data_IF_055231529527
#
_entry.id   IF_055231529527
#
_cell.length_a   1.000
_cell.length_b   1.000
_cell.length_c   1.000
_cell.angle_alpha   90.00
_cell.angle_beta   90.00
_cell.angle_gamma   90.00
#
_symmetry.space_group_name_H-M   'P 1'
#
loop_
_entity.id
_entity.type
_entity.pdbx_description
1 polymer ?
#
# COMPACT_ATOMS: atom_id res chain seq x y z
N UNK A 1 -12.25 -3.82 -11.22
CA UNK A 1 -12.79 -5.02 -10.94
C UNK A 1 -12.17 -4.74 -8.98
N UNK A 2 -13.61 -4.65 -8.17
CA UNK A 2 -13.44 -4.80 -7.11
C UNK A 2 -12.57 -6.08 -6.34
N UNK A 3 -12.40 -6.02 -4.78
CA UNK A 3 -11.56 -7.42 -4.39
C UNK A 3 -12.72 -7.54 -3.19
N UNK A 4 -12.59 -9.12 -3.34
CA UNK A 4 -13.46 -9.43 -1.80
C UNK A 4 -12.35 -9.12 -0.93
N UNK A 5 -13.37 -8.69 0.39
CA UNK A 5 -11.93 -9.02 1.24
C UNK A 5 -13.48 -9.57 2.30
N UNK A 6 -12.59 -10.98 3.15
CA UNK A 6 -13.72 -11.87 3.83
C UNK A 6 -12.62 -11.83 5.28
N UNK A 7 -13.58 -12.12 5.98
CA UNK A 7 -13.30 -12.25 7.48
C UNK A 7 -12.04 -13.09 7.69
N UNK A 8 -10.99 -12.99 8.18
CA UNK A 8 -9.49 -13.68 8.58
C UNK A 8 -9.80 -15.03 9.68
N UNK A 9 -10.97 -15.21 10.23
CA UNK A 9 -11.91 -16.15 11.09
C UNK A 9 -12.71 -16.92 10.43
N UNK A 10 -14.19 -15.98 10.22
CA UNK A 10 -15.10 -16.88 9.87
C UNK A 10 -15.66 -16.94 8.53
N UNK A 11 -14.49 -16.57 7.70
CA UNK A 11 -14.37 -15.77 6.10
C UNK A 11 -15.81 -15.08 5.41
N UNK A 12 -17.02 -15.17 6.15
CA UNK A 12 -17.80 -14.16 5.83
C UNK A 12 -17.26 -13.00 5.32
N UNK A 13 -18.06 -12.51 4.00
CA UNK A 13 -17.56 -11.28 3.24
C UNK A 13 -17.68 -9.97 4.19
N UNK A 14 -16.60 -9.24 4.21
CA UNK A 14 -16.86 -8.14 5.11
C UNK A 14 -17.10 -7.22 4.01
N UNK A 15 -16.12 -6.74 3.11
CA UNK A 15 -16.40 -5.60 1.74
C UNK A 15 -16.09 -6.04 0.72
N UNK A 16 -16.54 -4.98 -0.40
CA UNK A 16 -15.80 -5.69 -2.08
C UNK A 16 -14.97 -4.12 -2.06
N UNK A 17 -13.78 -3.91 -2.09
CA UNK A 17 -13.10 -3.13 -2.58
C UNK A 17 -12.29 -2.61 -3.62
N UNK A 18 -11.83 -1.09 -3.86
CA UNK A 18 -11.14 -0.98 -5.07
C UNK A 18 -10.18 0.31 -4.78
N UNK A 19 -9.00 0.49 -4.64
CA UNK A 19 -8.34 1.58 -4.23
C UNK A 19 -7.81 2.02 -2.87
N UNK A 20 -7.57 0.85 -1.67
CA UNK A 20 -7.83 1.63 -0.49
C UNK A 20 -6.22 1.22 0.04
N UNK A 21 -5.98 2.09 0.80
CA UNK A 21 -3.95 2.47 1.56
C UNK A 21 -4.45 0.92 2.78
N UNK A 22 -5.65 1.42 3.08
CA UNK A 22 -5.88 0.75 4.64
C UNK A 22 -7.44 0.60 5.32
N UNK A 23 -7.76 -0.51 5.35
CA UNK A 23 -9.20 -1.04 5.90
C UNK A 23 -9.12 -1.45 7.45
N UNK A 24 -9.83 -1.13 8.33
CA UNK A 24 -9.99 -1.71 9.46
C UNK A 24 -11.71 -1.86 9.51
N UNK A 25 -12.14 -3.27 9.84
CA UNK A 25 -13.15 -3.29 9.74
C UNK A 25 -13.76 -4.29 10.87
N UNK A 26 -14.65 -4.58 11.93
CA UNK A 26 -14.96 -5.68 12.38
C UNK A 26 -16.27 -6.19 12.33
N UNK A 27 -15.97 -7.65 11.74
CA UNK A 27 -16.87 -9.26 12.01
C UNK A 27 -18.51 -8.73 12.40
N UNK A 28 -19.43 -8.21 11.35
CA UNK A 28 -20.43 -8.87 12.28
C UNK A 28 -21.25 -9.76 12.95
N UNK A 29 -20.66 -10.81 12.26
CA UNK A 29 -21.08 -11.98 12.57
C UNK A 29 -20.03 -12.96 13.49
N UNK A 30 -18.98 -12.58 13.68
CA UNK A 30 -17.78 -13.27 15.34
C UNK A 30 -16.85 -12.21 15.82
N UNK A 31 -16.93 -10.98 15.58
CA UNK A 31 -16.50 -9.58 16.51
C UNK A 31 -15.64 -9.52 16.01
N UNK A 32 -14.53 -10.30 15.34
CA UNK A 32 -12.89 -10.47 14.96
C UNK A 32 -12.99 -9.09 14.40
N UNK A 33 -12.11 -8.22 14.92
CA UNK A 33 -11.32 -7.28 14.13
C UNK A 33 -10.17 -7.26 12.78
N UNK A 34 -10.83 -7.35 11.79
CA UNK A 34 -9.50 -7.14 10.80
C UNK A 34 -9.30 -5.94 10.31
N UNK A 35 -7.93 -6.18 9.76
CA UNK A 35 -7.21 -5.29 9.14
C UNK A 35 -6.36 -5.54 7.84
N UNK A 36 -6.83 -4.62 7.04
CA UNK A 36 -5.41 -4.92 5.49
C UNK A 36 -5.13 -4.16 4.98
N UNK A 37 -3.80 -4.07 4.87
CA UNK A 37 -3.14 -2.29 4.00
C UNK A 37 -2.90 -3.15 2.69
N UNK A 38 -2.52 -1.84 1.75
CA UNK A 38 -2.69 -2.36 0.50
C UNK A 38 -1.13 -2.85 0.36
N UNK A 39 -1.26 -3.86 -0.63
CA UNK A 39 0.02 -4.89 -0.66
C UNK A 39 1.66 -3.67 -1.47
N UNK A 40 1.08 -2.57 -1.84
CA UNK A 40 2.38 -1.86 -2.17
C UNK A 40 1.51 -0.22 -2.01
N UNK A 41 2.08 0.37 -1.43
CA UNK A 41 2.35 2.07 -1.06
C UNK A 41 3.31 2.73 -2.27
N UNK A 42 2.42 2.83 -3.65
CA UNK A 42 2.98 3.29 -4.75
C UNK A 42 3.96 4.43 -4.21
N UNK A 43 5.41 4.04 -4.46
CA UNK A 43 6.36 4.85 -4.54
C UNK A 43 6.24 6.81 -4.57
N UNK A 44 5.62 7.13 -3.36
CA UNK A 44 6.12 8.52 -3.96
C UNK A 44 7.00 8.84 -4.89
N UNK A 45 6.43 9.79 -6.31
CA UNK A 45 7.49 10.36 -6.89
C UNK A 45 8.74 10.94 -6.80
N UNK A 46 8.27 11.54 -5.01
CA UNK A 46 9.71 12.38 -4.42
C UNK A 46 10.62 11.63 -3.93
N UNK A 47 10.83 10.24 -3.99
CA UNK A 47 11.78 9.45 -3.52
C UNK A 47 13.03 8.69 -4.67
N UNK A 48 12.53 9.03 -6.33
CA UNK A 48 13.19 8.98 -7.16
C UNK A 48 14.02 9.96 -7.78
N UNK A 49 14.14 10.95 -7.32
CA UNK A 49 15.03 12.12 -7.34
C UNK A 49 16.65 11.54 -7.05
N UNK A 50 17.37 11.11 -8.03
CA UNK A 50 18.67 11.19 -7.91
C UNK A 50 19.63 11.76 -7.73
N UNK A 51 20.39 12.35 -6.88
CA UNK A 51 21.50 13.60 -7.37
C UNK A 51 22.27 13.63 -8.46
N UNK A 52 22.00 14.96 -8.81
CA UNK A 52 22.76 14.91 -10.35
C UNK A 52 23.97 15.09 -9.63
N UNK A 53 25.43 13.81 -10.26
CA UNK A 53 26.22 13.88 -9.91
C UNK A 53 27.01 14.99 -11.16
N UNK A 54 27.03 16.24 -10.28
CA UNK A 54 28.37 17.20 -10.93
C UNK A 54 29.50 16.65 -11.47
N UNK A 55 29.54 16.90 -12.98
CA UNK A 55 30.84 16.40 -13.79
C UNK A 55 32.32 17.13 -12.94
N UNK A 56 33.06 16.50 -12.61
CA UNK A 56 34.07 17.10 -11.72
C UNK A 56 35.11 17.65 -12.84
N UNK A 57 35.08 19.04 -13.01
CA UNK A 57 36.04 19.43 -13.76
C UNK A 57 37.95 19.04 -13.92
N UNK A 58 37.84 18.19 -14.89
CA UNK A 58 39.22 17.56 -14.99
C UNK A 58 39.77 19.38 -15.22
N UNK A 59 40.70 19.98 -14.04
CA UNK A 59 41.84 20.92 -14.86
C UNK A 59 42.99 20.50 -15.45
N UNK A 60 42.81 21.31 -16.78
CA UNK A 60 44.11 20.19 -18.04
C UNK A 60 45.57 21.32 -17.20
N UNK A 61 46.28 20.16 -17.52
CA UNK A 61 47.92 21.07 -16.89
C UNK A 61 48.36 21.30 -18.39
#
# INVERSE_FOLDING_TARGET
>A
MLKEFRCGNCKRLLARTGGFTELQIKCSRCGTLNHVKAASLEQSPMSAIRPIQRPELKSAK
#
